data_IF_964007593487
#
_entry.id   IF_964007593487
#
_cell.length_a   1.000
_cell.length_b   1.000
_cell.length_c   1.000
_cell.angle_alpha   90.00
_cell.angle_beta   90.00
_cell.angle_gamma   90.00
#
_symmetry.space_group_name_H-M   'P 1'
#
loop_
_entity.id
_entity.type
_entity.pdbx_description
1 polymer ?
#
# COMPACT_ATOMS: atom_id res chain seq x y z
N UNK A 1 17.04 5.81 13.03
CA UNK A 1 16.00 6.61 13.38
C UNK A 1 14.92 6.29 11.50
N UNK A 2 13.71 5.88 12.04
CA UNK A 2 13.05 5.46 10.77
C UNK A 2 12.59 6.78 10.65
N UNK A 3 13.21 7.48 9.83
CA UNK A 3 12.81 8.80 9.14
C UNK A 3 12.12 8.49 7.91
N UNK A 4 10.96 9.11 8.16
CA UNK A 4 9.89 9.05 7.40
C UNK A 4 8.85 8.16 7.66
N UNK A 5 8.15 7.44 8.63
CA UNK A 5 7.12 7.00 9.42
C UNK A 5 6.64 8.12 10.29
N UNK A 6 5.11 8.07 10.10
CA UNK A 6 4.16 8.93 10.78
C UNK A 6 3.82 8.57 12.34
N UNK A 7 4.77 8.27 13.04
CA UNK A 7 5.13 8.04 14.31
C UNK A 7 6.61 7.94 14.76
N UNK A 8 6.70 8.26 16.25
CA UNK A 8 7.93 8.50 16.71
C UNK A 8 8.65 6.94 16.83
N UNK A 9 8.46 6.00 16.38
CA UNK A 9 8.94 4.63 16.18
C UNK A 9 8.26 4.29 15.02
N UNK A 10 8.57 2.78 15.59
CA UNK A 10 7.91 1.65 14.68
C UNK A 10 6.43 1.49 14.25
N UNK A 11 5.94 1.28 13.35
CA UNK A 11 4.65 1.46 12.59
C UNK A 11 4.55 -0.46 13.13
N UNK A 12 3.09 -0.57 13.19
CA UNK A 12 2.52 -2.03 13.69
C UNK A 12 2.94 -3.24 12.33
N UNK A 13 3.33 -2.89 11.67
CA UNK A 13 4.16 -3.33 10.18
C UNK A 13 5.04 -3.96 10.49
N UNK A 14 6.06 -3.31 11.03
CA UNK A 14 7.27 -3.60 11.28
C UNK A 14 7.65 -4.39 12.11
N UNK A 15 6.15 -4.65 13.44
CA UNK A 15 6.53 -5.42 14.73
C UNK A 15 6.06 -6.58 13.81
N UNK A 16 5.44 -6.84 12.95
CA UNK A 16 4.76 -7.96 12.11
C UNK A 16 5.80 -8.70 11.84
N UNK A 17 6.76 -7.93 10.89
CA UNK A 17 7.54 -8.24 10.25
C UNK A 17 9.36 -8.58 11.49
N UNK A 18 9.10 -7.82 12.24
CA UNK A 18 10.14 -9.00 13.24
C UNK A 18 9.44 -9.54 13.91
N UNK A 19 8.12 -9.99 14.31
CA UNK A 19 7.73 -11.28 15.08
C UNK A 19 7.97 -12.35 13.93
N UNK A 20 7.98 -12.53 12.59
CA UNK A 20 7.63 -13.25 11.85
C UNK A 20 8.86 -13.66 11.13
N UNK A 21 10.18 -12.94 11.73
CA UNK A 21 11.18 -12.76 10.95
C UNK A 21 11.80 -12.62 9.81
N UNK A 22 11.15 -11.20 9.38
CA UNK A 22 10.96 -10.99 7.67
C UNK A 22 11.89 -9.48 8.28
N UNK A 23 12.52 -9.00 6.98
CA UNK A 23 12.72 -7.95 6.96
C UNK A 23 12.13 -6.80 6.95
N UNK A 24 12.05 -5.31 7.29
CA UNK A 24 11.24 -4.57 6.54
C UNK A 24 10.90 -4.58 5.59
N UNK A 25 9.93 -4.21 4.93
CA UNK A 25 9.24 -3.80 3.45
C UNK A 25 9.83 -2.97 2.98
N UNK A 26 10.69 -2.59 2.07
CA UNK A 26 11.30 -1.52 1.11
C UNK A 26 9.38 -0.53 0.39
N UNK A 27 9.43 0.70 0.28
CA UNK A 27 8.92 1.17 -0.03
C UNK A 27 8.08 1.12 -1.68
N UNK A 28 6.75 0.87 -2.28
CA UNK A 28 7.14 0.55 -4.46
C UNK A 28 7.82 1.73 -4.48
N UNK A 29 7.75 2.64 -4.35
CA UNK A 29 8.36 4.11 -4.81
C UNK A 29 9.50 4.42 -4.81
N UNK A 30 9.94 3.50 -3.59
CA UNK A 30 11.71 4.13 -2.94
C UNK A 30 12.55 3.11 -4.76
N UNK A 31 13.37 4.62 -5.20
CA UNK A 31 13.98 4.70 -6.03
C UNK A 31 15.30 4.19 -6.11
N UNK A 32 16.36 3.82 -4.84
CA UNK A 32 17.44 3.31 -4.20
C UNK A 32 17.55 2.41 -3.14
N UNK A 33 18.00 1.39 -3.66
CA UNK A 33 18.09 0.33 -2.43
C UNK A 33 17.27 -0.41 -2.21
N UNK A 34 16.07 -0.50 -3.00
CA UNK A 34 15.02 -1.02 -2.73
C UNK A 34 15.17 -2.86 -3.00
N UNK A 35 14.68 -3.47 -1.79
CA UNK A 35 14.76 -5.28 -2.11
C UNK A 35 13.23 -5.36 -1.74
N UNK A 36 12.53 -5.89 -2.58
CA UNK A 36 11.48 -6.32 -2.78
C UNK A 36 11.14 -7.96 -2.69
N UNK A 37 12.44 -8.54 -2.50
CA UNK A 37 12.37 -10.09 -2.45
C UNK A 37 11.67 -11.12 -1.40
N UNK A 38 11.11 -10.23 -0.40
CA UNK A 38 10.17 -10.50 0.76
C UNK A 38 9.45 -9.61 1.40
N UNK A 39 8.93 -9.18 -0.18
CA UNK A 39 7.44 -7.78 0.16
C UNK A 39 7.79 -6.73 -0.18
N UNK A 40 6.71 -5.72 -0.15
CA UNK A 40 6.52 -4.30 -0.74
C UNK A 40 5.73 -4.02 0.04
N UNK A 41 5.48 -2.45 0.00
CA UNK A 41 5.03 -1.06 1.41
C UNK A 41 4.21 -0.60 -0.14
N UNK A 42 3.29 -0.23 -0.10
CA UNK A 42 2.43 0.53 -1.33
C UNK A 42 1.56 1.62 -0.68
N UNK A 43 1.90 1.69 0.67
CA UNK A 43 0.78 2.46 1.84
C UNK A 43 1.20 4.04 1.98
N UNK A 44 0.71 5.19 1.56
CA UNK A 44 0.90 6.05 2.01
C UNK A 44 0.25 6.75 2.85
N UNK A 45 0.79 7.65 3.76
CA UNK A 45 -0.18 8.48 4.51
C UNK A 45 -0.89 9.11 3.66
N UNK A 46 -2.56 9.94 4.62
CA UNK A 46 -2.93 10.66 4.09
C UNK A 46 -4.40 9.56 2.92
N UNK A 47 -3.64 8.45 2.12
CA UNK A 47 -4.22 7.65 1.52
C UNK A 47 -5.71 7.31 1.51
N UNK A 48 -6.95 7.71 1.29
CA UNK A 48 -8.37 7.16 1.26
C UNK A 48 -8.57 5.81 0.18
N UNK A 49 -9.84 5.31 1.05
CA UNK A 49 -10.75 4.42 -0.41
C UNK A 49 -10.81 5.31 -1.57
N UNK A 50 -11.75 6.14 -1.30
CA UNK A 50 -12.75 6.68 -2.28
C UNK A 50 -11.59 7.99 -3.14
N UNK A 51 -11.34 8.50 -3.86
CA UNK A 51 -10.51 9.27 -4.87
C UNK A 51 -10.99 11.03 -3.98
N UNK A 52 -9.84 11.41 -3.67
CA UNK A 52 -10.17 12.70 -3.26
C UNK A 52 -9.71 13.86 -4.36
N UNK A 53 -10.21 14.52 -4.77
CA UNK A 53 -9.74 15.88 -5.45
C UNK A 53 -8.73 17.14 -5.04
N UNK A 54 -8.50 16.99 -3.90
CA UNK A 54 -7.87 17.95 -3.33
C UNK A 54 -6.53 17.18 -2.96
N UNK A 55 -5.17 17.58 -3.66
CA UNK A 55 -4.13 17.08 -3.15
C UNK A 55 -3.39 17.46 -1.70
N UNK A 56 -2.36 16.41 -1.61
CA UNK A 56 -1.38 17.30 -0.17
C UNK A 56 -1.13 18.43 -0.74
N UNK A 57 -0.45 18.99 -1.60
CA UNK A 57 -0.05 20.08 -2.07
C UNK A 57 -0.80 21.39 -1.84
N UNK A 58 -2.40 21.16 -1.67
CA UNK A 58 -3.05 21.92 -1.81
C UNK A 58 -3.69 21.49 -0.02
N UNK A 59 -3.36 20.67 0.91
CA UNK A 59 -3.80 20.44 2.25
C UNK A 59 -5.14 19.63 2.22
N UNK A 60 -4.78 18.52 1.01
CA UNK A 60 -6.11 17.56 1.22
C UNK A 60 -5.13 15.64 1.40
N UNK A 61 -5.21 14.93 0.19
CA UNK A 61 -5.11 13.63 0.70
C UNK A 61 -4.34 13.17 -0.33
N UNK A 62 -3.64 12.18 0.23
CA UNK A 62 -2.79 11.72 -0.96
C UNK A 62 -3.25 11.03 -2.32
N UNK A 63 -2.49 11.29 -3.12
CA UNK A 63 -3.10 10.98 -4.64
C UNK A 63 -2.96 9.50 -4.62
N UNK A 64 -2.69 8.34 -4.08
CA UNK A 64 -2.27 7.08 -4.23
C UNK A 64 -3.51 6.66 -3.46
N UNK A 65 -4.60 6.18 -3.48
CA UNK A 65 -6.09 6.01 -3.21
C UNK A 65 -5.64 4.30 -3.22
N UNK A 66 -6.41 3.90 -2.42
CA UNK A 66 -6.64 2.25 -2.20
C UNK A 66 -6.74 1.88 -3.96
N UNK A 67 -7.13 2.50 -4.64
CA UNK A 67 -7.70 1.99 -6.17
C UNK A 67 -5.81 1.80 -7.15
N UNK A 68 -5.23 3.30 -6.30
CA UNK A 68 -4.00 3.57 -7.43
C UNK A 68 -2.82 2.15 -6.53
N UNK A 69 -3.30 2.13 -5.33
CA UNK A 69 -1.88 1.10 -4.79
C UNK A 69 -2.25 -0.21 -5.33
N UNK A 70 -3.90 -0.39 -5.37
CA UNK A 70 -3.85 -1.73 -6.60
C UNK A 70 -3.17 -2.18 -7.87
N UNK A 71 -3.38 -0.70 -8.07
CA UNK A 71 -2.77 -0.99 -9.98
C UNK A 71 -1.49 -0.43 -9.48
N UNK A 72 -0.21 -0.18 -8.72
CA UNK A 72 0.60 -0.69 -8.38
C UNK A 72 0.77 -1.91 -8.00
N UNK A 73 0.35 -2.85 -7.13
CA UNK A 73 0.42 -3.72 -6.82
C UNK A 73 0.32 -4.39 -8.02
N UNK A 74 -0.25 -4.97 -9.25
CA UNK A 74 -0.44 -5.55 -9.92
C UNK A 74 0.54 -5.28 -11.09
N UNK A 75 1.14 -4.07 -11.22
CA UNK A 75 2.04 -3.55 -12.25
C UNK A 75 3.43 -4.14 -11.54
N UNK A 76 3.35 -4.13 -10.14
CA UNK A 76 4.53 -4.90 -9.59
C UNK A 76 4.86 -6.25 -9.87
N UNK A 77 3.88 -6.70 -9.73
CA UNK A 77 3.64 -8.00 -9.63
C UNK A 77 4.10 -8.37 -10.70
N UNK A 78 3.71 -8.18 -11.81
CA UNK A 78 3.72 -7.93 -13.71
C UNK A 78 5.15 -7.78 -13.81
N UNK A 79 6.04 -6.97 -13.49
CA UNK A 79 7.09 -6.45 -13.77
C UNK A 79 8.15 -7.30 -12.73
N UNK A 80 8.11 -7.48 -11.65
CA UNK A 80 9.00 -8.32 -10.98
C UNK A 80 9.01 -9.76 -11.63
N UNK A 81 7.89 -10.48 -11.88
CA UNK A 81 8.61 -11.53 -12.76
C UNK A 81 9.02 -11.49 -14.19
N UNK A 82 8.78 -10.20 -15.05
CA UNK A 82 9.66 -9.72 -15.93
C UNK A 82 11.07 -10.11 -15.58
N UNK A 83 11.45 -9.41 -14.44
CA UNK A 83 12.94 -9.13 -14.01
C UNK A 83 13.36 -9.96 -13.76
N UNK A 84 12.87 -10.98 -12.82
CA UNK A 84 13.25 -12.66 -12.09
C UNK A 84 13.42 -13.05 -13.18
N UNK A 85 12.32 -13.19 -14.34
CA UNK A 85 12.70 -14.17 -15.83
C UNK A 85 14.02 -13.88 -16.23
N UNK A 86 14.22 -12.20 -16.76
CA UNK A 86 15.46 -12.03 -17.26
C UNK A 86 16.64 -12.17 -16.53
N UNK A 87 16.91 -12.14 -15.35
CA UNK A 87 17.72 -12.76 -14.64
C UNK A 87 18.94 -11.58 -14.11
N UNK A 88 20.02 -11.51 -14.24
CA UNK A 88 20.99 -10.86 -13.98
C UNK A 88 20.99 -10.44 -12.41
N UNK A 89 21.98 -9.31 -12.01
CA UNK A 89 22.04 -8.53 -10.67
C UNK A 89 21.01 -8.41 -9.81
N UNK A 90 19.77 -7.69 -10.52
CA UNK A 90 18.45 -7.31 -10.06
C UNK A 90 17.38 -8.76 -9.85
N UNK A 91 17.46 -10.09 -10.53
CA UNK A 91 17.11 -11.05 -9.83
C UNK A 91 16.66 -11.63 -8.29
N UNK A 92 17.61 -11.23 -7.45
CA UNK A 92 17.69 -11.49 -6.01
C UNK A 92 17.14 -10.63 -5.39
N UNK A 93 16.22 -9.35 -6.20
CA UNK A 93 15.99 -8.70 -5.16
C UNK A 93 14.42 -8.54 -5.58
N UNK A 94 13.88 -9.39 -6.36
CA UNK A 94 12.33 -9.69 -7.23
C UNK A 94 12.10 -10.76 -6.39
N UNK A 95 10.90 -11.07 -6.03
CA UNK A 95 10.01 -12.32 -5.07
C UNK A 95 9.44 -13.31 -6.62
N UNK A 96 9.72 -14.43 -5.66
CA UNK A 96 9.12 -15.58 -6.60
C UNK A 96 7.67 -15.32 -7.07
N UNK A 97 7.46 -15.78 -7.79
CA UNK A 97 6.03 -15.96 -8.24
C UNK A 97 5.15 -16.62 -6.96
N UNK A 98 5.42 -17.93 -6.51
CA UNK A 98 5.12 -18.58 -5.54
C UNK A 98 4.55 -18.11 -4.74
N UNK A 99 5.67 -16.66 -4.13
CA UNK A 99 5.46 -16.08 -3.09
C UNK A 99 3.94 -15.04 -2.90
N UNK A 100 3.25 -14.66 -4.20
CA UNK A 100 2.61 -14.15 -4.15
C UNK A 100 1.24 -14.61 -3.45
N UNK A 101 1.27 -16.04 -3.53
CA UNK A 101 0.18 -17.33 -3.28
C UNK A 101 0.15 -17.38 -1.74
N UNK A 102 1.19 -17.12 -1.40
CA UNK A 102 1.40 -17.21 0.16
C UNK A 102 2.02 -16.04 0.76
N UNK A 103 1.74 -15.09 0.60
CA UNK A 103 2.11 -13.58 1.12
C UNK A 103 1.02 -13.30 2.13
N UNK A 104 1.64 -12.70 3.18
CA UNK A 104 0.52 -11.75 4.30
C UNK A 104 -0.03 -10.83 3.16
N UNK A 105 -1.20 -10.37 3.14
CA UNK A 105 -1.43 -9.09 2.98
C UNK A 105 -2.01 -8.17 3.75
N UNK A 106 -1.67 -7.39 4.37
CA UNK A 106 -2.45 -6.04 5.03
C UNK A 106 -3.13 -4.97 4.80
N UNK A 107 -4.04 -4.61 5.21
CA UNK A 107 -4.51 -3.45 4.10
C UNK A 107 -4.98 -2.58 5.82
N UNK A 108 -4.92 -1.69 6.07
CA UNK A 108 -5.18 -0.59 7.33
C UNK A 108 -5.88 0.95 6.31
N UNK A 109 -6.77 1.18 6.12
CA UNK A 109 -7.10 2.16 5.66
C UNK A 109 -8.77 2.59 5.56
N UNK A 110 -9.09 3.95 5.57
CA UNK A 110 -10.20 3.96 5.73
C UNK A 110 -11.00 5.16 6.69
N UNK A 111 -9.99 5.64 8.07
CA UNK A 111 -9.85 6.29 8.34
C UNK A 111 -9.53 7.82 8.25
N UNK A 112 -8.73 7.93 6.76
CA UNK A 112 -8.73 9.70 6.15
C UNK A 112 -9.96 9.59 5.37
N UNK A 113 -10.91 8.50 4.83
CA UNK A 113 -12.51 8.48 3.92
C UNK A 113 -13.38 9.04 5.43
N UNK A 114 -13.41 8.89 6.58
CA UNK A 114 -14.00 9.11 7.82
C UNK A 114 -13.40 10.98 7.96
N UNK A 115 -12.08 10.98 8.12
CA UNK A 115 -11.76 12.92 7.94
C UNK A 115 -12.48 13.52 6.87
N UNK A 116 -12.24 13.41 5.86
CA UNK A 116 -13.00 13.42 4.24
C UNK A 116 -14.40 13.84 4.37
N UNK A 117 -15.16 12.69 4.61
CA UNK A 117 -16.37 12.95 5.03
C UNK A 117 -16.78 13.91 6.10
N UNK A 118 -16.32 14.28 7.24
CA UNK A 118 -16.48 14.85 8.14
C UNK A 118 -16.28 16.61 7.63
N UNK A 119 -15.31 16.58 7.23
CA UNK A 119 -14.58 17.96 6.77
C UNK A 119 -15.03 18.55 5.54
N UNK A 120 -16.10 17.74 4.58
CA UNK A 120 -16.94 17.87 3.61
C UNK A 120 -18.59 18.12 3.77
N UNK A 121 -18.67 17.89 4.89
CA UNK A 121 -20.40 18.11 6.16
C UNK A 121 -20.83 16.94 5.34
N UNK A 122 -20.36 15.76 4.67
CA UNK A 122 -20.74 14.37 4.15
C UNK A 122 -21.92 13.73 5.17
N UNK A 123 -22.99 12.91 5.18
CA UNK A 123 -23.43 12.69 6.17
C UNK A 123 -22.73 11.02 6.47
N UNK A 124 -22.46 9.90 6.71
CA UNK A 124 -21.82 8.72 7.30
C UNK A 124 -22.68 7.89 6.59
N UNK A 125 -23.89 7.80 6.34
CA UNK A 125 -24.77 7.16 5.52
C UNK A 125 -24.83 7.05 4.31
N UNK A 126 -24.12 8.32 3.20
CA UNK A 126 -24.09 8.38 2.29
C UNK A 126 -22.86 8.17 1.44
N UNK A 127 -21.67 7.88 2.23
CA UNK A 127 -20.06 7.21 2.09
C UNK A 127 -19.62 6.68 2.43
N UNK A 128 -19.99 5.25 3.68
CA UNK A 128 -19.90 4.54 4.19
C UNK A 128 -19.78 3.51 3.22
N UNK A 129 -21.16 3.60 2.73
CA UNK A 129 -21.70 1.81 1.81
C UNK A 129 -20.64 2.00 0.51
N UNK A 130 -20.43 3.18 -0.36
CA UNK A 130 -19.79 3.34 -1.18
C UNK A 130 -18.11 2.99 -1.15
N UNK A 131 -17.54 4.01 -0.09
CA UNK A 131 -16.13 3.01 0.68
C UNK A 131 -16.05 1.72 0.91
N UNK A 132 -17.26 1.01 1.24
CA UNK A 132 -17.00 -0.26 1.74
C UNK A 132 -17.08 -1.01 0.95
N UNK A 133 -17.78 -0.68 -0.90
CA UNK A 133 -17.92 -1.38 -1.41
C UNK A 133 -16.83 -1.67 -2.51
N UNK A 134 -16.26 -0.15 -2.84
CA UNK A 134 -14.48 0.00 -3.22
C UNK A 134 -13.51 -1.06 -2.71
N UNK A 135 -13.57 -1.01 -1.23
CA UNK A 135 -12.51 -1.92 -0.97
C UNK A 135 -12.82 -3.12 -1.15
N UNK A 136 -14.43 -3.91 -0.94
CA UNK A 136 -14.44 -5.03 -1.33
C UNK A 136 -14.27 -5.30 -2.68
N UNK A 137 -14.45 -4.17 -4.01
CA UNK A 137 -14.01 -4.49 -4.88
C UNK A 137 -12.71 -5.09 -4.91
N UNK A 138 -11.51 -3.91 -4.28
CA UNK A 138 -10.22 -3.93 -4.53
C UNK A 138 -9.61 -5.27 -3.67
N UNK A 139 -9.87 -5.46 -2.52
CA UNK A 139 -9.62 -7.26 -1.85
C UNK A 139 -10.01 -8.17 -2.50
N UNK A 140 -11.04 -8.34 -3.06
CA UNK A 140 -11.19 -9.40 -3.86
C UNK A 140 -10.55 -9.67 -5.32
N UNK A 141 -9.50 -8.27 -6.01
CA UNK A 141 -8.33 -8.45 -6.67
C UNK A 141 -7.32 -8.96 -6.25
N UNK A 142 -7.34 -8.83 -5.12
CA UNK A 142 -5.56 -9.26 -4.36
C UNK A 142 -5.87 -10.24 -3.89
N UNK A 143 -6.77 -11.04 -3.61
CA UNK A 143 -6.69 -12.46 -2.86
C UNK A 143 -7.50 -13.32 -3.81
#
# INVERSE_FOLDING_TARGET
MPAGRYSDGRLIIDFIAESLGLPYLSAYLDSLGANFSRGANFATAASTIIDQNVTLSEGGYSPFSLRVQLKEFLQFKQRSQLIYSRGGVFKGLMPKEEYFSKALYTVDIGQNDLTAGYFSNKSEEDFIPNAMMEFSRVIKICI
#
